data_IF_790870633449
#
_entry.id   IF_790870633449
#
_cell.length_a   1.000
_cell.length_b   1.000
_cell.length_c   1.000
_cell.angle_alpha   90.00
_cell.angle_beta   90.00
_cell.angle_gamma   90.00
#
_symmetry.space_group_name_H-M   'P 1'
#
loop_
_entity.id
_entity.type
_entity.pdbx_description
1 polymer ?
#
# COMPACT_ATOMS: atom_id res chain seq x y z
N UNK A 1 -8.45 44.63 2.87
CA UNK A 1 -8.37 43.47 2.32
C UNK A 1 -7.30 42.76 2.05
N UNK A 2 -7.18 41.90 2.86
CA UNK A 2 -5.93 40.76 2.86
C UNK A 2 -6.38 39.78 1.62
N UNK A 3 -5.30 39.64 0.88
CA UNK A 3 -4.91 38.91 -0.35
C UNK A 3 -5.01 37.99 0.48
N UNK A 4 -5.08 36.70 -0.10
CA UNK A 4 -4.87 35.17 0.61
C UNK A 4 -3.94 34.82 -0.36
N UNK A 5 -3.39 34.43 0.57
CA UNK A 5 -1.81 33.58 -0.14
C UNK A 5 -2.23 32.32 -0.93
N UNK A 6 -2.32 32.43 -2.49
CA UNK A 6 -2.34 31.03 -3.14
C UNK A 6 -1.69 29.55 -2.67
N UNK A 7 -1.71 29.04 -2.19
CA UNK A 7 -1.24 27.31 -1.79
C UNK A 7 0.18 27.31 -2.64
N UNK A 8 0.88 27.20 -1.95
CA UNK A 8 2.13 26.27 -2.96
C UNK A 8 1.81 25.43 -3.38
N UNK A 9 1.86 25.16 -4.80
CA UNK A 9 1.64 24.09 -5.08
C UNK A 9 2.87 22.70 -4.55
N UNK A 10 2.72 21.91 -4.19
CA UNK A 10 3.86 20.93 -3.10
C UNK A 10 4.22 20.18 -4.75
N UNK A 11 5.56 20.46 -4.20
CA UNK A 11 6.56 19.34 -5.66
C UNK A 11 6.06 17.81 -5.54
N UNK A 12 6.36 17.61 -6.53
CA UNK A 12 5.80 16.41 -6.66
C UNK A 12 7.14 15.41 -5.73
N UNK A 13 6.85 14.68 -4.75
CA UNK A 13 7.89 13.72 -4.54
C UNK A 13 9.17 12.93 -5.67
N UNK A 14 10.56 13.15 -5.56
CA UNK A 14 11.19 12.92 -5.88
C UNK A 14 11.53 11.21 -5.39
N UNK A 15 11.42 10.17 -6.75
CA UNK A 15 10.89 9.19 -6.65
C UNK A 15 12.34 7.92 -7.30
N UNK A 16 13.32 8.94 -7.58
CA UNK A 16 14.58 8.41 -7.78
C UNK A 16 15.10 7.11 -6.53
N UNK A 17 15.93 5.83 -7.02
CA UNK A 17 16.64 5.10 -5.60
C UNK A 17 17.61 6.10 -4.80
N UNK A 18 18.40 6.97 -4.92
CA UNK A 18 18.57 7.65 -4.28
C UNK A 18 17.92 8.68 -2.98
N UNK A 19 17.08 9.22 -4.29
CA UNK A 19 16.04 10.15 -3.00
C UNK A 19 15.48 9.35 -2.15
N UNK A 20 15.11 8.17 -2.61
CA UNK A 20 14.24 7.00 -1.29
C UNK A 20 15.37 6.70 -0.33
N UNK A 21 17.06 6.78 -0.63
CA UNK A 21 18.05 5.65 -0.09
C UNK A 21 18.11 4.06 -0.43
N UNK A 22 17.96 4.21 -1.71
CA UNK A 22 18.61 3.14 -2.07
C UNK A 22 19.23 3.26 -3.55
N UNK A 23 20.49 2.14 -3.53
CA UNK A 23 21.57 2.22 -4.25
C UNK A 23 21.07 2.35 -6.08
N UNK A 24 21.38 3.02 -6.64
CA UNK A 24 21.12 3.01 -8.24
C UNK A 24 21.26 1.74 -8.93
N UNK A 25 22.36 1.21 -8.80
CA UNK A 25 23.00 -0.08 -9.02
C UNK A 25 22.23 -1.22 -8.58
N UNK A 26 21.50 -1.49 -6.98
CA UNK A 26 20.74 -2.56 -6.39
C UNK A 26 19.63 -2.45 -6.95
N UNK A 27 18.93 -1.17 -7.74
CA UNK A 27 17.55 -0.96 -8.07
C UNK A 27 17.50 -1.79 -9.14
N UNK A 28 18.44 -1.39 -10.56
CA UNK A 28 18.90 -1.80 -11.47
C UNK A 28 18.79 -3.50 -11.49
N UNK A 29 19.98 -3.92 -10.99
CA UNK A 29 19.81 -5.18 -10.22
C UNK A 29 18.79 -6.10 -9.94
N UNK A 30 17.51 -5.16 -8.51
CA UNK A 30 16.68 -5.82 -8.92
C UNK A 30 15.30 -5.68 -9.62
N UNK A 31 15.85 -4.95 -10.83
CA UNK A 31 14.70 -4.87 -12.34
C UNK A 31 15.21 -6.29 -12.89
N UNK A 32 16.77 -5.94 -13.22
CA UNK A 32 16.77 -7.59 -14.24
C UNK A 32 16.49 -8.53 -13.13
N UNK A 33 16.55 -8.95 -12.26
CA UNK A 33 16.04 -10.19 -11.43
C UNK A 33 14.34 -9.79 -11.56
N UNK A 34 13.70 -9.24 -11.78
CA UNK A 34 12.41 -9.62 -11.56
C UNK A 34 11.65 -9.81 -13.40
N UNK A 35 12.59 -9.11 -14.21
CA UNK A 35 12.10 -8.94 -15.09
C UNK A 35 13.08 -9.08 -16.27
N UNK A 36 14.18 -9.58 -16.50
CA UNK A 36 15.15 -10.09 -17.08
C UNK A 36 15.49 -11.20 -17.47
N UNK A 37 14.24 -12.29 -17.10
CA UNK A 37 14.17 -13.51 -17.25
C UNK A 37 13.24 -14.03 -18.16
N UNK A 38 13.95 -15.56 -19.03
CA UNK A 38 13.30 -15.51 -19.71
C UNK A 38 11.24 -16.73 -19.42
N UNK A 39 10.53 -16.00 -20.30
CA UNK A 39 9.13 -16.46 -19.86
C UNK A 39 8.79 -18.07 -20.27
N UNK A 40 8.46 -18.88 -19.59
CA UNK A 40 8.35 -20.17 -19.93
C UNK A 40 7.56 -20.43 -21.09
N UNK A 41 7.86 -21.85 -22.08
CA UNK A 41 6.11 -21.69 -22.47
C UNK A 41 5.64 -22.21 -21.73
N UNK A 42 4.12 -22.26 -22.63
CA UNK A 42 2.85 -22.26 -22.05
C UNK A 42 2.62 -23.89 -20.94
N UNK A 43 3.41 -24.67 -20.55
CA UNK A 43 3.85 -26.10 -19.93
C UNK A 43 4.90 -25.67 -19.17
N UNK A 44 5.28 -24.73 -19.24
CA UNK A 44 6.65 -24.80 -18.39
C UNK A 44 6.47 -24.26 -16.96
N UNK A 45 6.98 -24.26 -16.31
CA UNK A 45 7.37 -23.80 -15.00
C UNK A 45 8.15 -22.34 -14.74
N UNK A 46 7.09 -21.75 -14.05
CA UNK A 46 7.66 -20.39 -13.60
C UNK A 46 8.84 -19.86 -13.35
N UNK A 47 9.86 -19.33 -13.78
CA UNK A 47 11.35 -19.33 -12.83
C UNK A 47 11.40 -18.96 -11.33
N UNK A 48 10.10 -19.18 -10.68
CA UNK A 48 10.53 -18.24 -8.98
C UNK A 48 10.12 -19.28 -8.27
N UNK A 49 9.62 -20.31 -8.94
CA UNK A 49 9.36 -22.21 -8.53
C UNK A 49 10.50 -22.84 -9.18
N UNK A 50 11.27 -22.71 -10.04
CA UNK A 50 12.53 -23.07 -10.58
C UNK A 50 13.37 -23.56 -9.16
N UNK A 51 13.67 -24.46 -8.69
CA UNK A 51 14.68 -24.34 -7.53
C UNK A 51 15.89 -25.13 -7.78
N UNK A 52 16.08 -25.24 -9.44
CA UNK A 52 17.50 -25.29 -9.97
C UNK A 52 18.60 -24.21 -8.82
N UNK A 53 19.92 -25.31 -8.83
CA UNK A 53 20.46 -24.13 -8.03
C UNK A 53 21.46 -22.74 -8.85
N UNK A 54 21.07 -22.97 -9.98
CA UNK A 54 22.12 -21.92 -10.30
C UNK A 54 21.76 -20.41 -10.29
N UNK A 55 20.33 -20.31 -9.82
CA UNK A 55 20.30 -18.68 -9.51
C UNK A 55 19.61 -18.43 -7.87
N UNK A 56 20.56 -17.73 -7.42
CA UNK A 56 20.58 -17.17 -6.05
C UNK A 56 19.59 -16.31 -5.96
N UNK A 57 18.96 -16.19 -5.21
CA UNK A 57 17.95 -15.45 -4.37
C UNK A 57 18.25 -13.89 -4.09
N UNK A 58 17.78 -12.80 -4.86
CA UNK A 58 17.96 -11.65 -4.67
C UNK A 58 18.72 -11.40 -3.41
N UNK A 59 19.35 -10.73 -2.89
CA UNK A 59 20.00 -10.43 -1.34
C UNK A 59 19.43 -9.08 -1.42
N UNK A 60 18.25 -9.11 -0.58
CA UNK A 60 17.90 -7.13 -0.19
C UNK A 60 16.99 -7.93 1.33
N UNK A 61 17.24 -6.72 2.09
CA UNK A 61 16.88 -6.47 3.31
C UNK A 61 14.77 -6.30 3.34
N UNK A 62 14.21 -6.44 3.94
CA UNK A 62 13.10 -6.08 3.70
C UNK A 62 12.30 -4.69 3.41
N UNK A 63 13.58 -3.66 4.15
CA UNK A 63 13.38 -2.59 3.87
C UNK A 63 13.70 -1.66 2.65
N UNK A 64 14.76 -2.68 1.65
CA UNK A 64 15.53 -2.65 0.07
C UNK A 64 14.28 -3.06 -0.49
N UNK A 65 13.49 -4.16 -0.05
CA UNK A 65 12.94 -4.65 -1.15
C UNK A 65 11.14 -3.62 -0.96
N UNK A 66 10.96 -2.76 -0.03
CA UNK A 66 9.96 -1.68 0.46
C UNK A 66 10.05 -0.39 -1.13
N UNK A 67 11.60 -0.07 -0.66
CA UNK A 67 12.13 0.74 -1.34
C UNK A 67 12.36 0.26 -3.07
N UNK A 68 12.62 -1.15 -3.38
CA UNK A 68 12.55 -1.00 -5.06
C UNK A 68 10.91 -1.03 -4.95
N UNK A 69 10.50 -1.56 -4.27
CA UNK A 69 9.38 -0.88 -4.36
C UNK A 69 8.52 0.12 -5.04
N UNK A 70 8.71 0.70 -3.96
CA UNK A 70 8.19 2.22 -3.79
C UNK A 70 9.14 3.12 -5.31
N UNK A 71 10.30 2.85 -5.60
CA UNK A 71 10.82 3.51 -7.17
C UNK A 71 10.01 2.82 -8.38
N UNK A 72 9.68 1.23 -8.55
CA UNK A 72 9.24 0.31 -9.57
C UNK A 72 7.60 1.42 -9.54
N UNK A 73 7.08 1.36 -8.24
CA UNK A 73 5.80 1.66 -9.02
C UNK A 73 5.55 2.77 -9.41
N UNK A 74 6.61 3.99 -8.93
CA UNK A 74 6.25 5.05 -8.90
C UNK A 74 6.70 6.01 -10.41
N UNK A 75 7.74 4.42 -10.87
CA UNK A 75 8.50 4.90 -12.21
C UNK A 75 8.11 3.35 -13.30
N UNK A 76 7.18 2.97 -12.94
CA UNK A 76 6.63 1.40 -13.71
C UNK A 76 6.61 1.86 -15.58
N UNK A 77 5.73 2.80 -15.91
CA UNK A 77 6.04 3.27 -16.54
C UNK A 77 6.45 3.09 -17.99
N UNK A 78 8.20 4.15 -17.33
CA UNK A 78 9.24 4.40 -18.26
C UNK A 78 10.21 2.76 -17.73
N UNK A 79 10.48 2.43 -16.24
CA UNK A 79 11.38 1.40 -16.10
C UNK A 79 10.81 0.01 -17.05
N UNK A 80 9.35 -0.59 -17.11
CA UNK A 80 8.95 -1.43 -17.81
C UNK A 80 8.83 -1.25 -18.62
N UNK A 81 8.66 -0.16 -19.51
CA UNK A 81 8.76 0.02 -20.75
C UNK A 81 9.57 -1.48 -22.07
N UNK A 82 10.65 -1.53 -21.76
CA UNK A 82 11.67 -2.51 -22.16
C UNK A 82 10.80 -3.69 -22.31
N UNK A 83 10.09 -4.49 -21.32
CA UNK A 83 9.58 -5.69 -20.87
C UNK A 83 8.52 -5.68 -21.72
N UNK A 84 8.06 -7.30 -22.28
CA UNK A 84 6.87 -7.82 -22.67
C UNK A 84 5.90 -7.55 -21.63
N UNK A 85 4.64 -8.02 -21.55
CA UNK A 85 3.46 -8.30 -20.99
C UNK A 85 3.72 -9.26 -20.02
N UNK A 86 4.32 -10.50 -21.00
CA UNK A 86 4.36 -11.65 -19.96
C UNK A 86 5.39 -11.78 -19.21
N UNK A 87 6.56 -11.12 -19.61
CA UNK A 87 7.75 -10.42 -18.68
C UNK A 87 7.28 -9.74 -17.45
N UNK A 88 6.28 -8.22 -17.63
CA UNK A 88 6.20 -7.88 -16.46
C UNK A 88 4.92 -8.54 -15.55
N UNK A 89 4.14 -9.48 -16.23
CA UNK A 89 3.15 -10.19 -15.58
C UNK A 89 4.16 -11.26 -14.48
N UNK A 90 4.94 -12.02 -15.09
CA UNK A 90 5.79 -12.57 -14.41
C UNK A 90 6.40 -11.91 -13.24
N UNK A 91 7.15 -10.88 -13.69
CA UNK A 91 8.12 -10.44 -12.10
C UNK A 91 6.75 -9.71 -11.56
N UNK A 92 5.57 -8.83 -11.61
CA UNK A 92 4.49 -8.86 -10.58
C UNK A 92 4.24 -9.99 -10.13
N UNK A 93 3.89 -10.84 -10.90
CA UNK A 93 3.00 -11.71 -10.05
C UNK A 93 4.10 -12.01 -8.48
N UNK A 94 5.44 -12.33 -8.50
CA UNK A 94 6.33 -12.55 -7.63
C UNK A 94 7.09 -11.52 -6.95
N UNK A 95 5.96 -10.14 -7.19
CA UNK A 95 6.03 -8.86 -5.98
C UNK A 95 4.96 -9.20 -5.06
N UNK A 96 3.89 -9.69 -6.12
CA UNK A 96 2.52 -9.37 -4.78
C UNK A 96 2.18 -10.70 -4.63
N UNK A 97 2.59 -12.17 -4.74
CA UNK A 97 1.97 -12.93 -4.50
C UNK A 97 2.86 -13.74 -3.40
N UNK A 98 2.86 -14.45 -1.98
CA UNK A 98 3.53 -14.68 -1.06
C UNK A 98 3.41 -16.46 -1.47
N UNK A 99 3.28 -16.79 -2.32
CA UNK A 99 3.42 -18.05 -2.75
C UNK A 99 4.42 -17.93 -3.62
N UNK A 100 4.84 -17.56 -4.50
CA UNK A 100 5.84 -16.76 -5.08
C UNK A 100 6.97 -16.26 -4.48
N UNK A 101 7.38 -16.02 -3.21
CA UNK A 101 8.68 -15.66 -2.08
C UNK A 101 8.05 -14.37 -1.15
N UNK A 102 8.95 -14.00 -0.78
CA UNK A 102 8.44 -13.08 0.79
C UNK A 102 8.64 -11.53 0.68
N UNK A 103 8.66 -10.57 -0.82
CA UNK A 103 8.86 -9.52 -1.44
C UNK A 103 7.58 -8.81 -1.19
N UNK A 104 6.39 -9.45 -0.81
CA UNK A 104 5.09 -9.05 -0.53
C UNK A 104 4.89 -8.87 0.61
N UNK A 105 5.61 -9.57 1.15
CA UNK A 105 5.56 -9.16 2.61
C UNK A 105 6.76 -8.37 3.45
N UNK A 106 7.37 -7.77 2.69
CA UNK A 106 8.57 -6.99 2.94
C UNK A 106 8.00 -5.63 3.73
N UNK A 107 6.88 -4.66 2.91
CA UNK A 107 6.41 -3.57 3.35
C UNK A 107 5.83 -3.72 4.83
N UNK A 108 5.39 -4.61 5.56
CA UNK A 108 4.95 -5.43 7.02
C UNK A 108 5.67 -5.90 7.45
N UNK A 109 7.16 -5.90 7.64
CA UNK A 109 8.48 -6.30 8.00
C UNK A 109 8.21 -5.41 9.43
N UNK A 110 8.47 -6.04 10.75
CA UNK A 110 8.55 -4.75 11.69
C UNK A 110 9.75 -4.30 11.51
N UNK A 111 10.81 -4.54 10.59
CA UNK A 111 11.92 -3.60 10.77
C UNK A 111 12.10 -2.57 9.41
N UNK A 112 11.20 -2.20 8.64
CA UNK A 112 10.81 -1.24 7.97
C UNK A 112 9.68 -0.24 8.76
N UNK A 113 10.98 0.99 8.33
CA UNK A 113 9.69 1.82 8.97
C UNK A 113 8.59 2.58 8.35
N UNK A 114 7.56 2.82 8.88
CA UNK A 114 5.85 2.93 8.50
C UNK A 114 6.18 4.10 7.46
N UNK A 115 7.13 5.11 7.26
CA UNK A 115 7.22 5.77 6.66
C UNK A 115 7.86 5.71 5.26
N UNK A 116 8.66 4.62 4.83
CA UNK A 116 8.63 4.15 3.63
C UNK A 116 8.05 3.00 3.46
N UNK A 117 7.08 2.35 4.27
CA UNK A 117 5.81 0.97 3.56
C UNK A 117 4.81 3.04 2.93
N UNK A 118 4.48 3.86 3.98
CA UNK A 118 3.35 4.92 3.59
C UNK A 118 4.34 5.50 1.88
N UNK A 119 5.74 5.44 1.92
CA UNK A 119 5.82 5.72 0.32
C UNK A 119 5.76 5.14 -0.58
N UNK A 120 6.03 3.80 -0.42
CA UNK A 120 5.18 2.84 -1.15
C UNK A 120 4.08 2.96 -1.77
N UNK A 121 3.07 2.79 -0.64
CA UNK A 121 1.96 3.22 -1.25
C UNK A 121 1.27 4.32 -1.70
N UNK A 122 2.02 4.99 -1.53
CA UNK A 122 1.66 6.63 -2.26
C UNK A 122 2.42 6.39 -3.94
N UNK A 123 3.39 5.73 -3.94
CA UNK A 123 3.76 5.72 -5.33
C UNK A 123 2.96 4.45 -5.98
N UNK A 124 2.56 3.35 -5.01
CA UNK A 124 1.56 2.45 -5.89
C UNK A 124 0.33 2.58 -7.03
N UNK A 125 -0.16 3.64 -6.82
CA UNK A 125 -1.18 4.13 -8.29
C UNK A 125 -0.67 4.73 -9.42
N UNK A 126 0.68 4.87 -9.19
CA UNK A 126 1.11 4.84 -10.49
C UNK A 126 1.51 3.74 -11.76
N UNK A 127 2.06 2.41 -10.93
CA UNK A 127 1.59 1.30 -11.72
C UNK A 127 1.00 1.06 -12.61
N UNK A 128 -0.29 1.37 -12.32
CA UNK A 128 -1.87 1.34 -12.91
C UNK A 128 -2.06 2.18 -13.64
N UNK A 129 -1.40 3.64 -13.39
CA UNK A 129 -1.84 4.54 -14.19
C UNK A 129 -1.14 4.86 -15.55
N UNK A 130 0.49 4.21 -15.17
CA UNK A 130 1.60 4.57 -16.34
C UNK A 130 2.31 3.32 -16.56
N UNK A 131 1.84 2.11 -16.09
CA UNK A 131 1.82 0.97 -17.06
C UNK A 131 1.07 0.04 -16.82
N UNK A 132 0.29 -0.67 -16.58
CA UNK A 132 -0.69 -1.65 -16.24
C UNK A 132 -1.88 -1.03 -17.31
N UNK A 133 -2.89 0.22 -16.70
CA UNK A 133 -3.72 0.98 -17.82
C UNK A 133 -3.03 0.95 -18.92
N UNK A 134 -2.20 1.66 -19.53
CA UNK A 134 -2.04 1.61 -21.06
C UNK A 134 -1.96 0.34 -21.28
N UNK A 135 -0.97 -0.62 -21.15
CA UNK A 135 -0.60 -1.66 -22.10
C UNK A 135 -2.27 -2.46 -22.06
N UNK A 136 -3.06 -2.65 -20.93
CA UNK A 136 -4.08 -3.35 -21.02
C UNK A 136 -5.37 -2.10 -22.01
N UNK A 137 -5.61 -1.52 -21.86
CA UNK A 137 -6.15 -0.35 -22.21
C UNK A 137 -7.35 -0.78 -23.80
N UNK A 138 -6.49 -1.82 -24.21
CA UNK A 138 -6.79 -2.05 -26.05
C UNK A 138 -7.69 -3.58 -25.68
N UNK A 139 -7.56 -4.17 -24.43
CA UNK A 139 -8.11 -5.51 -23.38
C UNK A 139 -9.22 -5.29 -23.74
N UNK A 140 -10.04 -6.09 -24.42
CA UNK A 140 -11.95 -6.26 -23.84
C UNK A 140 -12.39 -7.60 -23.58
N UNK A 141 -12.01 -8.24 -21.88
CA UNK A 141 -12.36 -9.90 -22.04
C UNK A 141 -13.38 -8.96 -20.84
N UNK A 142 -14.65 -10.70 -21.26
CA UNK A 142 -15.37 -11.03 -20.13
C UNK A 142 -14.90 -10.64 -18.42
N UNK A 143 -15.47 -10.44 -17.29
CA UNK A 143 -14.91 -10.68 -15.87
C UNK A 143 -15.01 -11.72 -15.62
N UNK A 144 -13.81 -12.04 -14.62
CA UNK A 144 -12.96 -13.49 -14.32
C UNK A 144 -12.63 -14.02 -15.82
N UNK A 145 -12.28 -13.71 -16.54
CA UNK A 145 -11.20 -13.65 -17.57
C UNK A 145 -9.93 -12.90 -17.86
N UNK A 146 -9.09 -13.58 -17.48
CA UNK A 146 -7.77 -12.67 -17.67
C UNK A 146 -7.14 -13.18 -19.31
N UNK A 147 -6.62 -11.56 -20.00
CA UNK A 147 -5.61 -12.12 -20.95
C UNK A 147 -4.66 -11.90 -20.63
N UNK A 148 -3.69 -13.44 -20.55
CA UNK A 148 -2.31 -13.25 -20.21
C UNK A 148 -1.62 -13.18 -19.08
N UNK A 149 -0.45 -13.02 -18.64
CA UNK A 149 -0.11 -13.40 -17.41
C UNK A 149 -0.03 -11.35 -16.79
N UNK A 150 -0.10 -10.36 -17.72
CA UNK A 150 -0.29 -9.31 -16.95
C UNK A 150 -2.35 -8.63 -16.55
N UNK A 151 -2.89 -9.65 -17.78
CA UNK A 151 -3.99 -9.31 -17.41
C UNK A 151 -4.38 -10.47 -15.80
N UNK A 152 -3.94 -11.70 -15.88
CA UNK A 152 -3.85 -11.99 -14.30
C UNK A 152 -2.96 -11.29 -12.98
N UNK A 153 -1.85 -10.75 -13.36
CA UNK A 153 -2.07 -10.02 -12.47
C UNK A 153 -2.61 -8.48 -11.66
N UNK A 154 -3.19 -8.44 -13.31
CA UNK A 154 -4.39 -7.50 -13.21
C UNK A 154 -5.25 -7.29 -12.08
N UNK A 155 -5.56 -8.46 -12.26
CA UNK A 155 -6.95 -9.09 -11.75
C UNK A 155 -6.98 -9.80 -10.09
N UNK A 156 -5.69 -10.45 -10.28
CA UNK A 156 -5.48 -11.28 -8.98
C UNK A 156 -4.49 -10.06 -7.74
N UNK A 157 -4.43 -9.50 -7.54
CA UNK A 157 -3.72 -7.90 -7.07
C UNK A 157 -4.11 -8.24 -5.42
N UNK A 158 -5.47 -7.87 -5.25
CA UNK A 158 -5.87 -8.29 -4.13
C UNK A 158 -6.24 -9.07 -3.65
N UNK A 159 -6.16 -10.42 -4.52
CA UNK A 159 -6.64 -11.43 -3.51
C UNK A 159 -5.39 -12.25 -2.93
N UNK A 160 -4.18 -11.84 -3.55
CA UNK A 160 -2.91 -12.67 -3.20
C UNK A 160 -1.68 -11.86 -2.52
N UNK A 161 -2.51 -10.13 -2.55
CA UNK A 161 -1.43 -9.36 -1.74
C UNK A 161 -1.25 -9.46 -0.07
N UNK A 162 -0.44 -10.35 0.62
CA UNK A 162 -0.58 -10.41 1.64
C UNK A 162 -0.28 -8.93 2.51
N UNK A 163 -0.01 -7.79 2.01
CA UNK A 163 0.48 -6.62 2.67
C UNK A 163 -0.60 -5.98 2.72
N UNK A 164 -1.68 -6.19 2.14
CA UNK A 164 -3.20 -5.75 2.50
C UNK A 164 -3.75 -6.16 3.56
N UNK A 165 -3.49 -7.72 3.91
CA UNK A 165 -4.37 -8.07 4.57
C UNK A 165 -3.51 -8.32 6.16
N UNK A 166 -2.63 -8.15 6.23
CA UNK A 166 -2.02 -8.28 6.97
C UNK A 166 -0.88 -7.30 7.64
N UNK A 167 -0.39 -5.56 6.99
CA UNK A 167 -0.37 -4.66 7.32
C UNK A 167 -2.11 -4.20 8.60
N UNK A 168 -2.83 -4.28 7.91
CA UNK A 168 -4.09 -4.66 9.04
C UNK A 168 -3.62 -5.21 10.27
N UNK A 169 -3.52 -6.25 10.18
CA UNK A 169 -3.01 -7.04 11.62
C UNK A 169 -1.76 -6.33 12.21
N UNK A 170 -0.42 -6.04 11.98
CA UNK A 170 0.35 -5.41 11.97
C UNK A 170 -0.04 -4.31 13.11
N UNK A 171 -0.69 -3.27 12.28
CA UNK A 171 -0.67 -1.91 12.99
C UNK A 171 -1.94 -1.83 14.43
N UNK A 172 -3.15 -2.60 13.72
CA UNK A 172 -3.61 -3.13 14.54
C UNK A 172 -3.19 -4.02 16.24
N UNK A 173 -2.38 -4.91 16.24
CA UNK A 173 -1.28 -5.06 16.85
C UNK A 173 -0.56 -4.19 17.63
N UNK A 174 0.47 -3.33 17.00
CA UNK A 174 0.74 -2.22 17.27
C UNK A 174 -0.14 -1.50 18.65
N UNK A 175 -1.28 -1.08 17.71
CA UNK A 175 -1.99 -0.13 19.02
C UNK A 175 -2.47 -0.97 20.14
N UNK A 176 -3.19 -2.01 19.69
CA UNK A 176 -3.19 -2.86 20.99
C UNK A 176 -2.19 -3.45 22.21
N UNK A 177 -1.17 -3.49 21.79
CA UNK A 177 0.25 -3.17 22.96
C UNK A 177 0.31 -2.64 22.96
N UNK A 178 0.74 -0.64 22.99
CA UNK A 178 0.60 0.81 23.34
C UNK A 178 -0.53 0.87 23.97
N UNK A 179 -1.54 0.27 23.74
CA UNK A 179 -2.84 0.74 24.71
C UNK A 179 -2.71 -0.05 26.21
N UNK A 180 -2.05 -1.44 26.24
CA UNK A 180 -1.55 -2.44 27.41
C UNK A 180 -0.58 -2.13 27.87
N UNK A 181 0.19 -0.72 27.12
CA UNK A 181 1.63 -0.70 28.30
C UNK A 181 0.79 0.52 28.70
N UNK A 182 0.37 1.83 28.03
CA UNK A 182 -0.39 2.77 28.68
C UNK A 182 -1.10 2.52 30.16
N UNK A 183 -1.73 1.46 30.07
CA UNK A 183 -2.52 0.71 31.39
C UNK A 183 -1.55 0.71 32.29
N UNK A 184 -1.11 -0.46 32.08
CA UNK A 184 0.15 -0.19 33.06
C UNK A 184 1.19 0.81 33.52
N UNK A 185 1.29 1.55 32.89
CA UNK A 185 2.12 3.23 33.72
C UNK A 185 1.06 3.66 34.51
N UNK A 186 -0.27 3.69 33.87
CA UNK A 186 -1.44 4.59 35.01
C UNK A 186 -1.70 3.88 36.37
N UNK A 187 -1.10 2.74 36.48
CA UNK A 187 -1.34 2.34 37.83
C UNK A 187 -0.14 2.19 38.96
N UNK A 188 0.57 3.08 38.63
CA UNK A 188 1.44 2.95 39.47
C UNK A 188 1.51 4.69 40.85
N UNK A 189 0.72 4.52 41.05
CA UNK A 189 0.25 5.82 41.91
C UNK A 189 1.27 6.36 42.80
N UNK A 190 1.64 7.22 42.61
CA UNK A 190 2.17 7.85 43.69
C UNK A 190 1.72 8.00 45.03
N UNK A 191 2.41 6.67 45.67
CA UNK A 191 2.01 6.84 47.06
C UNK A 191 3.02 8.02 48.06
N UNK A 192 2.16 9.07 48.11
CA UNK A 192 2.94 10.77 48.79
C UNK A 192 3.32 9.54 50.34
N UNK A 193 3.74 9.33 50.90
CA UNK A 193 4.35 8.76 51.97
C UNK A 193 3.63 10.66 52.96
N UNK A 194 2.84 10.42 53.47
CA UNK A 194 2.24 11.67 54.44
C UNK A 194 3.19 11.51 55.56
N UNK A 195 4.57 11.77 55.89
CA UNK A 195 5.06 12.17 57.22
C UNK A 195 4.71 13.85 57.16
N UNK A 196 3.42 13.87 58.32
CA UNK A 196 3.26 15.35 58.68
C UNK A 196 4.74 16.08 59.72
N UNK A 197 5.13 16.84 59.12
CA UNK A 197 6.13 18.02 60.15
C UNK A 197 6.02 19.47 59.86
N UNK A 198 6.05 19.61 60.86
CA UNK A 198 5.03 21.32 60.90
C UNK A 198 6.08 22.31 60.67
N UNK A 199 5.79 23.47 59.73
CA UNK A 199 6.64 24.35 59.64
C UNK A 199 7.04 24.57 57.95
N UNK A 200 6.28 25.14 57.39
CA UNK A 200 6.98 25.43 56.15
C UNK A 200 6.08 26.22 55.36
N UNK A 201 6.12 27.55 54.34
CA UNK A 201 4.93 28.08 53.40
C UNK A 201 5.18 27.06 52.35
N UNK A 202 3.96 26.76 51.88
CA UNK A 202 3.17 26.29 50.35
C UNK A 202 3.76 27.45 49.42
N UNK A 203 5.04 26.72 48.78
CA UNK A 203 5.39 27.60 46.99
C UNK A 203 4.22 26.48 46.66
N UNK A 204 3.50 27.70 46.11
CA UNK A 204 2.86 27.44 44.73
C UNK A 204 3.80 27.36 43.40
N UNK A 205 4.06 26.24 42.80
CA UNK A 205 4.96 26.16 41.83
C UNK A 205 4.00 26.85 40.72
N UNK A 206 4.48 27.98 40.04
CA UNK A 206 4.60 28.08 38.46
C UNK A 206 4.32 27.33 37.52
N UNK A 207 3.26 27.21 36.78
CA UNK A 207 3.38 26.29 35.61
C UNK A 207 3.97 27.42 34.06
N UNK A 208 4.83 27.76 34.35
CA UNK A 208 5.11 28.38 33.08
C UNK A 208 7.16 28.00 33.26
N UNK A 209 7.38 26.85 32.73
CA UNK A 209 9.21 26.78 32.28
C UNK A 209 8.96 25.30 32.16
N UNK A 210 8.22 24.81 31.24
CA UNK A 210 8.98 23.38 31.09
C UNK A 210 8.66 22.98 29.37
N UNK A 211 9.96 22.92 28.39
CA UNK A 211 9.60 22.24 27.15
C UNK A 211 8.93 21.42 27.13
N UNK A 212 8.31 21.22 25.60
CA UNK A 212 7.20 20.51 25.25
C UNK A 212 8.10 19.05 25.06
N UNK A 213 7.18 17.96 25.23
CA UNK A 213 7.71 16.27 24.49
C UNK A 213 6.75 16.34 23.94
N UNK A 214 6.74 15.52 23.08
CA UNK A 214 6.22 14.99 21.60
C UNK A 214 6.25 13.64 21.95
N UNK A 215 5.61 13.25 22.93
CA UNK A 215 5.72 11.77 23.25
C UNK A 215 4.18 11.24 24.19
N UNK A 216 3.71 10.75 23.41
CA UNK A 216 2.13 10.23 23.80
C UNK A 216 2.57 9.02 23.11
N UNK A 217 2.98 7.84 23.26
CA UNK A 217 2.77 6.39 22.69
C UNK A 217 1.52 6.16 22.01
N UNK A 218 0.15 6.06 22.99
CA UNK A 218 -1.19 5.28 22.73
C UNK A 218 -1.92 6.29 21.40
N UNK A 219 -1.44 7.35 21.13
CA UNK A 219 -2.17 8.10 20.02
C UNK A 219 -0.98 8.09 18.98
N UNK A 220 -0.25 7.47 18.73
CA UNK A 220 0.84 7.40 17.63
C UNK A 220 0.43 6.50 16.34
N UNK A 221 -0.70 5.41 17.46
CA UNK A 221 -0.45 3.72 16.83
C UNK A 221 -1.95 4.15 16.14
N UNK A 222 -3.05 4.02 16.96
CA UNK A 222 -4.19 4.47 15.81
C UNK A 222 -4.56 5.54 14.75
N UNK A 223 -2.80 6.26 14.39
CA UNK A 223 -2.71 7.04 13.18
C UNK A 223 -2.35 6.34 12.26
N UNK A 224 -1.59 5.17 12.48
CA UNK A 224 -1.05 4.36 11.50
C UNK A 224 -1.82 3.65 10.56
N UNK A 225 -3.18 2.81 11.54
CA UNK A 225 -4.01 2.67 10.95
C UNK A 225 -4.98 3.31 10.16
N UNK A 226 -5.19 4.52 10.39
CA UNK A 226 -5.89 5.56 9.64
C UNK A 226 -5.28 5.65 8.39
N UNK A 227 -3.64 5.91 8.13
CA UNK A 227 -2.60 6.16 7.14
C UNK A 227 -2.66 5.03 5.83
N UNK A 228 -2.93 4.14 6.59
CA UNK A 228 -2.96 3.13 5.90
C UNK A 228 -4.20 2.63 5.20
N UNK A 229 -5.16 3.06 5.77
CA UNK A 229 -7.02 2.97 5.16
C UNK A 229 -6.73 3.70 4.14
N UNK A 230 -6.53 5.32 4.74
CA UNK A 230 -6.14 6.41 3.58
C UNK A 230 -5.46 6.04 2.71
N UNK A 231 -4.41 5.88 2.40
CA UNK A 231 -3.29 5.41 1.42
C UNK A 231 -3.81 4.40 0.51
N UNK A 232 -4.92 3.61 0.99
CA UNK A 232 -5.44 2.08 0.33
C UNK A 232 -6.73 2.85 -0.37
N UNK A 233 -7.52 3.46 0.26
CA UNK A 233 -8.61 3.65 -0.46
C UNK A 233 -8.39 5.25 -1.28
N UNK A 234 -7.01 5.98 -1.29
CA UNK A 234 -6.78 7.19 -2.38
C UNK A 234 -5.86 6.16 -3.53
N UNK A 235 -5.58 4.51 -3.42
CA UNK A 235 -5.12 3.88 -4.61
C UNK A 235 -6.05 3.27 -5.07
N UNK A 236 -7.09 2.45 -4.56
CA UNK A 236 -8.22 1.81 -5.74
C UNK A 236 -9.18 2.89 -5.94
N UNK A 237 -9.04 4.14 -5.48
CA UNK A 237 -10.45 5.31 -6.18
C UNK A 237 -9.21 5.83 -7.46
N UNK A 238 -8.64 5.72 -7.00
CA UNK A 238 -7.16 6.38 -8.58
C UNK A 238 -7.14 5.33 -9.42
N UNK A 239 -7.50 3.97 -9.28
CA UNK A 239 -7.05 2.87 -9.99
C UNK A 239 -8.74 2.76 -11.20
N UNK A 240 -9.57 3.18 -10.05
CA UNK A 240 -10.97 3.46 -10.55
C UNK A 240 -11.43 4.81 -11.69
N UNK A 241 -10.13 5.36 -11.79
CA UNK A 241 -10.24 6.67 -12.46
C UNK A 241 -9.13 5.91 -13.78
N UNK A 242 -8.81 5.10 -14.10
CA UNK A 242 -7.57 4.83 -15.11
C UNK A 242 -9.05 4.30 -16.12
N UNK A 243 -8.64 4.82 -17.32
CA UNK A 243 -9.36 4.34 -18.03
C UNK A 243 -9.52 3.00 -18.87
N UNK A 244 -9.08 2.10 -17.92
CA UNK A 244 -8.72 0.44 -18.70
C UNK A 244 -9.81 -0.16 -17.83
N UNK A 245 -10.24 -0.70 -18.57
CA UNK A 245 -11.72 -1.76 -17.76
C UNK A 245 -10.98 -2.93 -17.56
N UNK A 246 -10.16 -3.59 -17.17
CA UNK A 246 -9.07 -4.76 -16.74
C UNK A 246 -8.73 -3.88 -14.89
N UNK A 247 -8.30 -2.49 -15.14
CA UNK A 247 -7.80 -1.80 -13.99
C UNK A 247 -9.09 -1.60 -12.80
N UNK A 248 -9.98 -0.49 -13.76
CA UNK A 248 -11.44 -1.07 -12.83
C UNK A 248 -12.10 -1.69 -12.32
N UNK A 249 -12.32 -2.88 -12.84
CA UNK A 249 -12.41 -4.69 -12.37
C UNK A 249 -11.58 -4.80 -11.22
N UNK A 250 -9.81 -4.63 -11.40
CA UNK A 250 -9.06 -5.04 -10.22
C UNK A 250 -9.25 -4.12 -8.76
N UNK A 251 -9.65 -2.58 -9.13
CA UNK A 251 -10.27 -1.49 -8.22
C UNK A 251 -11.54 -2.24 -7.61
N UNK A 252 -12.46 -2.62 -8.24
CA UNK A 252 -13.86 -2.75 -7.93
C UNK A 252 -13.76 -4.03 -6.84
N UNK A 253 -12.69 -4.82 -7.43
CA UNK A 253 -12.75 -6.10 -6.58
C UNK A 253 -11.73 -5.95 -5.42
N UNK A 254 -11.04 -5.15 -5.62
CA UNK A 254 -10.10 -4.81 -4.69
C UNK A 254 -11.22 -3.86 -3.08
N UNK A 255 -12.21 -3.00 -3.59
CA UNK A 255 -12.91 -2.74 -2.90
C UNK A 255 -14.30 -3.64 -1.95
N UNK A 256 -14.21 -4.59 -2.92
CA UNK A 256 -15.28 -5.32 -2.56
C UNK A 256 -14.99 -6.35 -1.33
N UNK A 257 -13.26 -6.53 -1.65
CA UNK A 257 -12.81 -7.50 -0.53
C UNK A 257 -12.90 -6.55 1.16
N UNK A 258 -12.13 -5.36 0.61
CA UNK A 258 -11.81 -4.66 1.27
C UNK A 258 -12.52 -3.68 1.90
N UNK A 259 -13.51 -2.97 1.54
CA UNK A 259 -14.33 -1.69 1.64
C UNK A 259 -15.00 -1.50 3.30
N UNK A 260 -15.23 -2.71 3.58
CA UNK A 260 -16.13 -2.69 4.89
C UNK A 260 -14.57 -2.57 5.98
N UNK A 261 -13.24 -2.90 5.81
CA UNK A 261 -12.34 -2.51 6.46
C UNK A 261 -11.36 -1.40 6.62
N UNK A 262 -11.85 -0.51 5.82
CA UNK A 262 -11.44 0.46 5.14
C UNK A 262 -11.86 1.71 5.82
N UNK A 263 -13.62 1.20 6.54
CA UNK A 263 -14.34 2.56 7.42
C UNK A 263 -14.88 3.86 6.59
N UNK A 264 -15.10 3.50 5.35
CA UNK A 264 -15.31 4.53 4.49
C UNK A 264 -16.69 4.30 3.89
N UNK A 265 -17.78 3.29 4.32
CA UNK A 265 -18.84 3.01 3.55
C UNK A 265 -19.58 3.71 2.94
N UNK A 266 -19.38 5.29 3.23
CA UNK A 266 -20.13 6.30 3.09
C UNK A 266 -19.73 6.72 1.81
N UNK A 267 -18.35 7.10 1.76
CA UNK A 267 -17.48 7.07 0.50
C UNK A 267 -16.90 6.56 -0.63
N UNK A 268 -17.73 5.21 -0.13
CA UNK A 268 -17.11 3.63 -1.22
C UNK A 268 -18.38 3.86 -1.98
N UNK A 269 -19.68 3.83 -1.44
CA UNK A 269 -20.76 4.18 -2.12
C UNK A 269 -21.12 5.15 -2.70
N UNK A 270 -20.95 6.39 -2.66
CA UNK A 270 -20.67 7.47 -3.53
C UNK A 270 -19.48 7.87 -4.37
N UNK A 271 -18.65 6.81 -4.38
CA UNK A 271 -17.37 6.80 -5.58
C UNK A 271 -18.10 5.56 -6.63
N UNK A 272 -18.38 4.31 -5.89
CA UNK A 272 -19.32 3.16 -6.67
C UNK A 272 -20.23 4.04 -7.95
N UNK A 273 -20.89 4.59 -6.97
CA UNK A 273 -22.41 5.21 -7.93
C UNK A 273 -22.04 6.44 -8.34
N UNK A 274 -21.30 7.37 -8.77
CA UNK A 274 -20.70 8.13 -9.92
C UNK A 274 -20.36 7.45 -10.60
N UNK A 275 -19.22 6.27 -10.40
CA UNK A 275 -18.53 5.17 -11.71
C UNK A 275 -19.28 4.88 -12.43
N UNK A 276 -20.84 4.04 -11.94
CA UNK A 276 -21.78 3.57 -12.68
C UNK A 276 -22.36 4.35 -13.58
N UNK A 277 -22.81 6.49 -12.66
CA UNK A 277 -23.32 7.13 -13.47
C UNK A 277 -22.28 7.46 -14.80
N UNK A 278 -20.95 7.24 -14.62
CA UNK A 278 -20.25 7.74 -15.66
C UNK A 278 -19.81 6.56 -16.97
N UNK A 279 -20.51 4.94 -16.64
CA UNK A 279 -20.37 4.21 -17.58
C UNK A 279 -21.74 4.69 -18.61
N UNK A 280 -22.95 5.53 -18.10
CA UNK A 280 -23.97 5.94 -19.16
C UNK A 280 -24.50 4.66 -19.94
N UNK A 281 -24.47 3.62 -18.96
CA UNK A 281 -25.20 2.84 -19.39
C UNK A 281 -24.06 1.52 -20.82
N UNK A 282 -22.88 1.84 -20.97
CA UNK A 282 -22.31 1.40 -22.10
C UNK A 282 -21.37 0.37 -22.17
N UNK A 283 -21.15 -0.07 -20.43
CA UNK A 283 -20.79 -1.30 -19.96
C UNK A 283 -22.06 -1.73 -18.85
N UNK A 284 -23.06 -2.57 -19.27
CA UNK A 284 -23.95 -2.85 -18.47
C UNK A 284 -23.22 -4.33 -17.47
N UNK A 285 -22.40 -5.03 -17.94
CA UNK A 285 -21.54 -6.12 -17.07
C UNK A 285 -20.99 -5.02 -15.93
N UNK A 286 -19.78 -4.56 -16.28
CA UNK A 286 -19.06 -3.44 -15.10
C UNK A 286 -19.95 -2.80 -14.52
N UNK A 287 -21.17 -2.30 -14.52
CA UNK A 287 -22.31 -1.82 -13.67
C UNK A 287 -22.61 -2.71 -12.37
N UNK A 288 -22.79 -4.00 -13.47
CA UNK A 288 -23.33 -5.01 -12.27
C UNK A 288 -22.59 -5.34 -11.59
N UNK A 289 -20.95 -5.42 -12.03
CA UNK A 289 -20.16 -5.63 -10.96
C UNK A 289 -19.61 -4.92 -10.20
N UNK A 290 -19.40 -3.43 -10.19
CA UNK A 290 -19.55 -2.43 -9.61
C UNK A 290 -20.74 -2.12 -8.55
N UNK A 291 -22.29 -2.62 -8.75
CA UNK A 291 -22.76 -2.88 -7.51
C UNK A 291 -22.14 -4.57 -6.74
N UNK A 292 -22.37 -5.13 -7.34
CA UNK A 292 -21.54 -6.11 -6.42
C UNK A 292 -20.64 -6.09 -5.74
N UNK A 293 -19.75 -5.47 -5.93
CA UNK A 293 -18.18 -4.71 -5.08
C UNK A 293 -18.85 -3.95 -4.14
N UNK A 294 -20.22 -2.79 -4.37
CA UNK A 294 -20.33 -2.19 -3.16
C UNK A 294 -21.15 -2.71 -2.01
N UNK A 295 -21.35 -4.23 -2.24
CA UNK A 295 -22.48 -5.00 -1.18
C UNK A 295 -21.11 -6.11 -0.29
N UNK A 296 -19.76 -5.70 -0.89
CA UNK A 296 -18.96 -6.67 -0.58
C UNK A 296 -19.03 -8.23 -1.24
N UNK A 297 -19.77 -8.17 -2.46
CA UNK A 297 -20.09 -9.38 -3.12
C UNK A 297 -19.13 -9.83 -4.36
N UNK A 298 -17.90 -9.93 -4.31
CA UNK A 298 -16.90 -10.50 -5.54
C UNK A 298 -16.29 -11.56 -5.72
N UNK A 299 -16.20 -12.08 -6.14
CA UNK A 299 -15.70 -13.35 -6.57
C UNK A 299 -14.56 -13.35 -7.37
#
# INVERSE_FOLDING_TARGET
MKRARKPKRATAPDWTPQAIGLAEEKYQAALRYLFDRPVPARRGQEWYWNWDATQAPFDATPLEWTRIQTVLFANAGRDLAPYSDEQIGMGLHHVMSNDAGDIPLAAIDPSVPLADAMRMMQAFPKLWQDCIGPRLAHVRTAIGHEPGRLGFVCYMWFDVWPTFHLARQRFENLSAVSAREGKKRVGMGCKAQNAAGPGGPARLCNAADRPNPIHCPPCRDRGQVLLWRDAMWRALSAMLDVPCRAVQIAALHGLGHEGEHLQREREIHARIERFIQSLRGQDQELADYAYAARQGMVQ
#
